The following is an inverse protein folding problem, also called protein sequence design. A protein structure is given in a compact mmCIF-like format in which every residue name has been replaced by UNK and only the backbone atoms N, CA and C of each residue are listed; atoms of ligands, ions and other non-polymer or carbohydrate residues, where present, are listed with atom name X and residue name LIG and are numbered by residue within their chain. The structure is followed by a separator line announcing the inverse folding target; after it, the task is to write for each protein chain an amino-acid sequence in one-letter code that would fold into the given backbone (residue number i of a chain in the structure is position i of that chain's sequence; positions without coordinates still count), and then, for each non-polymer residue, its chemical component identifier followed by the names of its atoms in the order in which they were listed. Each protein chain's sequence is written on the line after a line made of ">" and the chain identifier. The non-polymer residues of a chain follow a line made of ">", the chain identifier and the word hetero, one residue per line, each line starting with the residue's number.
data_IF_647577340297
#
_entry.id   IF_647577340297
#
_cell.length_a   1.000
_cell.length_b   1.000
_cell.length_c   1.000
_cell.angle_alpha   90.00
_cell.angle_beta   90.00
_cell.angle_gamma   90.00
#
_symmetry.space_group_name_H-M   'P 1'
#
loop_
_entity.id
_entity.type
_entity.pdbx_description
1 polymer ?
#
# COMPACT_ATOMS: atom_id res chain seq x y z
N UNK A 1 -45.69 -18.35 -20.17
CA UNK A 1 -45.33 -17.93 -18.92
C UNK A 1 -43.71 -16.63 -19.04
N UNK A 2 -43.33 -16.28 -20.28
CA UNK A 2 -41.95 -15.32 -20.36
C UNK A 2 -43.05 -14.39 -20.28
N UNK A 3 -43.82 -13.65 -19.97
CA UNK A 3 -44.18 -12.16 -20.33
C UNK A 3 -44.10 -11.20 -19.05
N UNK A 4 -44.37 -12.16 -17.81
CA UNK A 4 -44.45 -11.53 -16.33
C UNK A 4 -43.07 -11.42 -15.81
N UNK A 5 -41.55 -12.34 -16.12
CA UNK A 5 -40.37 -11.97 -15.69
C UNK A 5 -39.95 -10.89 -16.46
N UNK A 6 -40.30 -10.05 -17.45
CA UNK A 6 -39.88 -8.93 -17.97
C UNK A 6 -40.15 -7.69 -17.48
N UNK A 7 -41.96 -7.71 -16.86
CA UNK A 7 -41.81 -6.23 -16.41
C UNK A 7 -41.53 -6.18 -15.02
N UNK A 8 -41.05 -6.99 -14.16
CA UNK A 8 -40.58 -7.19 -12.52
C UNK A 8 -39.12 -6.37 -12.73
N UNK A 9 -38.44 -6.61 -14.15
CA UNK A 9 -37.09 -5.58 -14.35
C UNK A 9 -37.04 -4.54 -14.70
N UNK A 10 -38.10 -3.70 -15.01
CA UNK A 10 -37.85 -2.28 -15.83
C UNK A 10 -38.43 -1.36 -15.00
N UNK A 11 -39.05 -1.62 -13.20
CA UNK A 11 -39.82 -0.90 -12.62
C UNK A 11 -38.76 -0.25 -11.56
N UNK A 12 -37.41 -0.63 -11.39
CA UNK A 12 -36.34 -0.42 -10.56
C UNK A 12 -36.01 0.53 -10.86
N UNK A 13 -36.37 1.65 -11.83
CA UNK A 13 -35.11 2.73 -12.42
C UNK A 13 -35.58 4.04 -12.00
N UNK A 14 -36.60 4.21 -11.76
CA UNK A 14 -37.47 5.22 -11.18
C UNK A 14 -37.68 5.95 -10.11
N UNK A 15 -36.99 6.10 -8.95
CA UNK A 15 -37.16 6.44 -7.54
C UNK A 15 -37.35 8.07 -7.43
N UNK A 16 -38.42 8.76 -7.06
CA UNK A 16 -38.65 10.24 -7.49
C UNK A 16 -37.81 11.10 -6.57
N UNK A 17 -37.29 11.59 -7.08
CA UNK A 17 -36.31 12.65 -6.89
C UNK A 17 -35.99 13.40 -5.25
N UNK A 18 -37.06 13.23 -4.67
CA UNK A 18 -37.55 13.80 -3.58
C UNK A 18 -36.78 13.05 -2.19
N UNK A 19 -36.63 11.45 -2.23
CA UNK A 19 -36.26 10.64 -1.71
C UNK A 19 -34.92 10.13 -1.75
N UNK A 20 -34.34 11.02 -2.26
CA UNK A 20 -32.74 10.66 -2.59
C UNK A 20 -31.73 10.39 -0.95
N UNK A 21 -32.53 11.15 -0.15
CA UNK A 21 -31.32 11.05 0.91
C UNK A 21 -31.84 10.01 1.71
N UNK A 22 -33.02 9.39 2.26
CA UNK A 22 -33.80 8.54 3.17
C UNK A 22 -33.35 7.13 2.08
N UNK A 23 -32.63 6.97 1.04
CA UNK A 23 -32.70 6.30 0.08
C UNK A 23 -31.09 5.48 0.25
N UNK A 24 -29.78 6.31 0.58
CA UNK A 24 -28.74 6.04 0.73
C UNK A 24 -28.71 5.82 2.59
N UNK A 25 -29.31 5.88 3.29
CA UNK A 25 -29.40 5.35 4.33
C UNK A 25 -29.79 3.96 4.50
N UNK A 26 -30.60 3.84 3.46
CA UNK A 26 -31.40 2.46 3.36
C UNK A 26 -30.93 1.45 2.92
N UNK A 27 -29.79 2.01 2.19
CA UNK A 27 -29.35 0.50 1.46
C UNK A 27 -28.57 -0.07 2.53
N UNK A 28 -28.97 -1.68 2.30
CA UNK A 28 -28.33 -2.98 2.86
C UNK A 28 -26.93 -3.09 2.19
N UNK A 29 -26.23 -2.72 2.77
CA UNK A 29 -24.46 -2.82 2.89
C UNK A 29 -24.18 -4.39 2.55
N UNK A 30 -24.57 -4.96 3.57
CA UNK A 30 -24.01 -6.58 3.42
C UNK A 30 -24.77 -7.18 2.36
N UNK A 31 -26.03 -7.02 1.94
CA UNK A 31 -26.10 -7.68 0.72
C UNK A 31 -25.77 -6.75 -0.94
N UNK A 32 -25.13 -5.72 -0.11
CA UNK A 32 -24.24 -5.40 -1.80
C UNK A 32 -23.21 -5.73 -1.81
N UNK A 33 -22.91 -5.84 -0.37
CA UNK A 33 -21.16 -6.72 -0.74
C UNK A 33 -21.40 -8.23 -0.98
N UNK A 34 -22.23 -8.65 -0.50
CA UNK A 34 -22.09 -10.51 -0.76
C UNK A 34 -23.16 -10.49 -2.45
N UNK A 35 -23.55 -9.37 -3.27
CA UNK A 35 -23.93 -9.46 -4.52
C UNK A 35 -22.69 -9.42 -5.11
N UNK A 36 -21.73 -8.56 -5.18
CA UNK A 36 -20.53 -7.90 -5.36
C UNK A 36 -19.82 -9.23 -5.57
N UNK A 37 -19.44 -10.08 -4.15
CA UNK A 37 -18.47 -10.90 -3.88
C UNK A 37 -19.10 -12.24 -4.61
N UNK A 38 -20.48 -12.76 -4.89
CA UNK A 38 -20.90 -13.42 -5.54
C UNK A 38 -20.22 -13.62 -7.36
N UNK A 39 -20.38 -12.32 -7.83
CA UNK A 39 -20.27 -11.88 -9.21
C UNK A 39 -18.69 -12.04 -9.47
N UNK A 40 -17.89 -11.59 -8.24
CA UNK A 40 -15.76 -11.86 -8.33
C UNK A 40 -15.66 -13.41 -8.20
N UNK A 41 -16.25 -13.72 -7.43
CA UNK A 41 -16.19 -15.58 -6.99
C UNK A 41 -16.49 -15.82 -8.88
N UNK A 42 -17.13 -15.56 -9.39
CA UNK A 42 -18.01 -16.12 -10.81
C UNK A 42 -16.47 -15.81 -11.93
N UNK A 43 -16.23 -14.64 -11.79
CA UNK A 43 -14.97 -14.11 -12.50
C UNK A 43 -13.88 -15.28 -12.19
N UNK A 44 -13.42 -15.29 -10.64
CA UNK A 44 -12.31 -16.50 -10.51
C UNK A 44 -12.11 -17.54 -11.35
N UNK A 45 -13.69 -18.17 -11.13
CA UNK A 45 -14.21 -19.38 -11.67
C UNK A 45 -13.81 -19.31 -13.16
N UNK A 46 -14.26 -18.56 -13.74
CA UNK A 46 -14.06 -18.41 -15.54
C UNK A 46 -13.12 -18.42 -15.87
N UNK A 47 -12.21 -17.33 -14.76
CA UNK A 47 -10.90 -16.79 -15.52
C UNK A 47 -9.89 -18.20 -15.44
N UNK A 48 -9.96 -19.10 -14.02
CA UNK A 48 -9.25 -20.39 -14.33
C UNK A 48 -9.52 -21.14 -15.05
N UNK A 49 -10.82 -21.37 -15.82
CA UNK A 49 -11.24 -22.05 -16.19
C UNK A 49 -11.03 -21.70 -18.07
N UNK A 50 -9.81 -20.63 -18.40
CA UNK A 50 -9.65 -19.74 -19.45
C UNK A 50 -10.89 -19.05 -20.12
N UNK A 51 -11.71 -19.71 -19.63
CA UNK A 51 -13.33 -18.83 -20.26
C UNK A 51 -13.15 -17.07 -20.55
N UNK A 52 -12.20 -16.47 -21.17
CA UNK A 52 -12.29 -14.99 -21.24
C UNK A 52 -13.49 -13.98 -21.67
N UNK A 53 -14.09 -14.84 -22.54
CA UNK A 53 -15.54 -14.51 -23.22
C UNK A 53 -16.60 -14.26 -21.84
N UNK A 54 -16.52 -15.20 -20.93
CA UNK A 54 -17.19 -15.12 -19.59
C UNK A 54 -17.12 -14.35 -18.77
N UNK A 55 -15.50 -13.90 -18.61
CA UNK A 55 -15.24 -12.56 -17.65
C UNK A 55 -15.31 -11.57 -18.26
N UNK A 56 -15.34 -11.06 -19.42
CA UNK A 56 -16.03 -9.93 -19.81
C UNK A 56 -17.35 -9.92 -19.73
N UNK A 57 -18.05 -10.53 -19.60
CA UNK A 57 -19.46 -10.85 -19.28
C UNK A 57 -19.93 -10.75 -17.98
N UNK A 58 -19.33 -10.66 -16.97
CA UNK A 58 -19.82 -10.91 -15.93
C UNK A 58 -18.64 -9.75 -15.36
N UNK A 59 -17.60 -9.14 -16.12
CA UNK A 59 -16.75 -7.74 -15.40
C UNK A 59 -18.28 -6.63 -16.16
N UNK A 60 -18.83 -7.08 -17.38
CA UNK A 60 -20.02 -5.86 -17.72
C UNK A 60 -20.56 -5.86 -16.85
N UNK A 61 -21.29 -7.24 -16.24
CA UNK A 61 -22.61 -7.29 -15.70
C UNK A 61 -22.67 -6.48 -14.10
N UNK A 62 -20.86 -6.62 -13.58
CA UNK A 62 -20.62 -5.98 -12.27
C UNK A 62 -20.58 -4.62 -12.29
N UNK A 63 -20.11 -3.95 -13.66
CA UNK A 63 -19.90 -2.47 -13.79
C UNK A 63 -21.40 -1.83 -13.93
N UNK A 64 -22.11 -2.72 -14.36
CA UNK A 64 -23.59 -1.94 -14.36
C UNK A 64 -24.38 -2.16 -12.85
N UNK A 65 -24.10 -2.67 -12.04
CA UNK A 65 -24.95 -3.40 -10.82
C UNK A 65 -25.23 -2.11 -10.13
N UNK A 66 -26.17 -1.93 -9.47
CA UNK A 66 -26.58 -1.00 -8.97
C UNK A 66 -25.81 -0.72 -7.02
N UNK A 67 -25.78 -2.39 -6.72
CA UNK A 67 -25.02 -2.66 -5.80
C UNK A 67 -22.99 -2.23 -6.06
N UNK A 68 -22.72 -2.74 -7.20
CA UNK A 68 -21.14 -2.50 -7.45
C UNK A 68 -21.09 -0.80 -7.28
N UNK A 69 -21.91 0.05 -8.11
CA UNK A 69 -21.80 1.67 -8.06
C UNK A 69 -22.15 2.16 -6.36
N UNK A 70 -22.67 1.59 -5.59
CA UNK A 70 -22.86 2.11 -4.27
C UNK A 70 -21.66 1.76 -3.29
N UNK A 71 -20.76 0.81 -3.34
CA UNK A 71 -20.01 0.02 -3.14
C UNK A 71 -18.84 1.03 -3.28
N UNK A 72 -18.88 1.64 -5.04
CA UNK A 72 -17.62 2.00 -5.23
C UNK A 72 -17.88 3.97 -4.64
N UNK A 73 -18.81 4.51 -4.78
CA UNK A 73 -19.68 5.76 -4.21
C UNK A 73 -19.08 5.93 -2.58
N UNK A 74 -19.55 4.82 -1.79
CA UNK A 74 -18.92 4.30 -0.16
C UNK A 74 -17.12 4.31 -0.13
N UNK A 75 -16.43 3.40 -0.90
CA UNK A 75 -15.34 3.39 -0.96
C UNK A 75 -14.68 4.88 -1.02
N UNK A 76 -15.09 5.82 -2.10
CA UNK A 76 -14.67 7.21 -2.58
C UNK A 76 -14.73 8.71 -1.14
N UNK A 77 -16.06 7.68 -0.43
CA UNK A 77 -16.34 8.97 0.22
C UNK A 77 -16.15 8.63 1.82
N UNK A 78 -15.75 7.55 2.21
CA UNK A 78 -15.09 6.82 3.97
C UNK A 78 -13.65 6.88 4.08
N UNK A 79 -13.17 7.37 3.15
CA UNK A 79 -11.72 7.43 2.73
C UNK A 79 -11.18 8.67 3.18
N UNK A 80 -10.02 8.74 3.53
CA UNK A 80 -9.06 10.15 3.99
C UNK A 80 -8.93 11.03 2.90
N UNK A 81 -9.43 10.30 1.67
CA UNK A 81 -9.31 11.14 0.90
C UNK A 81 -10.68 11.60 0.27
N UNK A 82 -11.69 11.19 1.13
CA UNK A 82 -13.33 11.56 0.39
C UNK A 82 -12.86 13.31 0.52
N UNK A 83 -12.51 13.99 1.59
CA UNK A 83 -12.54 15.75 1.21
C UNK A 83 -11.89 16.46 0.87
N UNK A 84 -11.12 15.58 -0.32
CA UNK A 84 -9.92 16.01 -0.79
C UNK A 84 -10.38 16.30 -2.93
N UNK A 85 -10.97 17.38 -3.02
CA UNK A 85 -11.63 17.20 -4.66
C UNK A 85 -10.80 17.30 -5.54
N UNK A 86 -10.84 17.21 -6.82
CA UNK A 86 -10.20 17.01 -8.11
C UNK A 86 -10.49 18.26 -8.74
N UNK A 87 -9.74 18.59 -10.04
CA UNK A 87 -10.04 19.67 -10.48
C UNK A 87 -11.34 20.47 -10.71
N UNK A 88 -12.64 20.03 -10.15
CA UNK A 88 -13.69 20.17 -10.24
C UNK A 88 -14.25 21.01 -9.14
N UNK A 89 -13.46 20.39 -7.95
CA UNK A 89 -13.54 21.12 -6.72
C UNK A 89 -15.29 20.65 -5.83
N UNK A 90 -15.78 19.37 -6.79
CA UNK A 90 -16.78 18.72 -6.24
C UNK A 90 -15.93 17.87 -5.26
N UNK A 91 -17.36 17.81 -3.72
CA UNK A 91 -17.11 16.60 -3.01
C UNK A 91 -18.30 15.82 -3.01
N UNK A 92 -18.52 14.43 -2.05
CA UNK A 92 -19.79 14.16 -2.21
C UNK A 92 -20.09 13.50 -0.59
N UNK A 93 -20.08 14.49 0.09
CA UNK A 93 -20.63 14.88 1.24
C UNK A 93 -21.70 14.11 2.17
N UNK A 94 -22.82 15.03 1.66
CA UNK A 94 -24.55 14.39 1.64
C UNK A 94 -24.93 12.99 1.26
N UNK A 95 -25.99 12.81 1.53
CA UNK A 95 -26.30 10.96 1.35
C UNK A 95 -27.01 11.62 -0.39
N UNK A 96 -28.05 12.68 -0.27
CA UNK A 96 -28.20 13.03 -1.62
C UNK A 96 -27.18 13.19 -2.65
N UNK A 97 -26.25 13.71 -1.95
CA UNK A 97 -24.72 13.73 -3.43
C UNK A 97 -24.55 12.22 -3.86
N UNK A 98 -24.19 11.43 -2.46
CA UNK A 98 -23.68 9.84 -2.83
C UNK A 98 -24.84 9.31 -3.71
N UNK A 99 -26.35 9.65 -3.62
CA UNK A 99 -27.31 8.66 -4.65
C UNK A 99 -27.49 9.62 -5.21
N UNK A 100 -27.10 10.56 -6.47
CA UNK A 100 -27.02 11.23 -7.50
C UNK A 100 -25.69 10.41 -8.12
N UNK A 101 -24.55 10.68 -7.42
CA UNK A 101 -22.91 9.42 -7.83
C UNK A 101 -23.35 8.55 -8.44
N UNK A 102 -24.23 7.77 -7.76
CA UNK A 102 -24.53 6.28 -7.99
C UNK A 102 -25.17 6.48 -9.65
N UNK A 103 -26.30 7.47 -9.90
CA UNK A 103 -26.89 7.19 -11.04
C UNK A 103 -25.93 7.62 -12.09
N UNK A 104 -24.97 8.58 -11.88
CA UNK A 104 -23.93 9.23 -12.59
C UNK A 104 -22.73 8.24 -13.50
N UNK A 105 -22.89 7.57 -12.81
CA UNK A 105 -21.57 6.07 -12.54
C UNK A 105 -22.06 5.60 -13.90
N UNK A 106 -22.35 5.73 -15.43
CA UNK A 106 -22.60 5.54 -16.38
C UNK A 106 -21.64 5.35 -17.44
N UNK A 107 -21.39 4.04 -18.26
CA UNK A 107 -20.01 4.32 -19.00
C UNK A 107 -20.42 4.60 -20.81
N UNK A 108 -21.53 4.84 -20.53
CA UNK A 108 -21.66 5.28 -21.95
C UNK A 108 -21.77 7.23 -21.68
N UNK A 109 -21.31 7.80 -22.66
CA UNK A 109 -21.18 9.38 -22.58
C UNK A 109 -19.83 9.57 -20.99
N UNK A 110 -19.63 8.90 -20.60
CA UNK A 110 -18.18 9.42 -19.54
C UNK A 110 -17.18 9.77 -20.25
N UNK A 111 -16.59 10.81 -19.73
CA UNK A 111 -15.56 11.19 -20.08
C UNK A 111 -14.69 11.40 -18.56
N UNK A 112 -13.34 11.21 -18.42
CA UNK A 112 -12.27 11.72 -17.46
C UNK A 112 -12.25 12.80 -17.27
N UNK A 113 -12.09 14.11 -16.58
CA UNK A 113 -11.81 15.34 -16.45
C UNK A 113 -9.79 14.57 -16.03
N UNK A 114 -9.13 16.11 -16.61
CA UNK A 114 -7.59 16.26 -16.29
C UNK A 114 -7.41 15.60 -14.80
N UNK A 115 -6.37 15.46 -13.96
CA UNK A 115 -5.80 15.02 -12.75
C UNK A 115 -5.32 16.46 -12.34
N UNK A 116 -6.16 16.82 -11.17
CA UNK A 116 -5.17 17.59 -10.27
C UNK A 116 -3.78 17.71 -9.76
N UNK A 117 -2.60 18.22 -10.45
CA UNK A 117 -1.76 17.42 -10.38
C UNK A 117 -1.03 18.56 -8.65
N UNK A 118 -0.56 17.80 -7.67
CA UNK A 118 0.24 18.46 -6.48
C UNK A 118 1.75 17.79 -6.28
N UNK A 119 2.32 18.20 -5.83
CA UNK A 119 3.66 17.75 -5.57
C UNK A 119 4.13 17.17 -3.56
N UNK A 120 4.00 16.07 -3.47
CA UNK A 120 4.68 15.65 -2.66
C UNK A 120 6.25 16.04 -2.03
N UNK A 121 6.57 16.54 -0.85
CA UNK A 121 7.47 16.71 -0.85
C UNK A 121 8.14 14.50 -0.03
N UNK A 122 8.95 14.16 -0.83
CA UNK A 122 9.93 12.87 -0.25
C UNK A 122 10.99 12.57 1.08
N UNK A 123 11.05 12.19 1.78
CA UNK A 123 11.62 12.36 2.58
C UNK A 123 12.97 12.23 2.34
N UNK A 124 13.67 12.54 0.96
CA UNK A 124 14.74 12.58 0.66
C UNK A 124 15.06 14.41 -0.12
N UNK A 125 14.16 14.98 0.27
CA UNK A 125 13.86 16.52 -0.45
C UNK A 125 13.35 16.43 -1.43
N UNK A 126 13.57 15.49 -2.34
CA UNK A 126 12.82 15.40 -3.83
C UNK A 126 11.30 15.10 -3.76
N UNK A 127 10.37 16.26 -5.07
CA UNK A 127 9.37 16.37 -4.88
C UNK A 127 8.34 14.88 -5.72
N UNK A 128 7.91 14.52 -5.21
CA UNK A 128 6.68 13.88 -5.58
C UNK A 128 5.59 13.89 -6.51
N UNK A 129 5.39 14.11 -7.60
CA UNK A 129 4.32 14.37 -8.08
C UNK A 129 2.87 13.48 -7.94
N UNK A 130 1.50 13.97 -7.48
CA UNK A 130 0.42 13.07 -7.46
C UNK A 130 -0.53 13.86 -8.06
N UNK A 131 -0.90 12.80 -8.42
CA UNK A 131 -2.35 13.01 -9.94
C UNK A 131 -3.77 12.94 -8.95
N UNK A 132 -4.28 13.75 -8.76
CA UNK A 132 -5.85 13.61 -8.35
C UNK A 132 -6.86 13.60 -8.73
N UNK A 133 -7.64 12.67 -9.32
CA UNK A 133 -8.64 12.53 -9.80
C UNK A 133 -9.81 13.23 -8.96
N UNK A 134 -10.73 13.42 -9.97
CA UNK A 134 -12.20 14.07 -9.56
C UNK A 134 -13.11 12.95 -8.85
N UNK A 135 -14.03 13.33 -7.95
CA UNK A 135 -14.50 12.21 -7.25
C UNK A 135 -15.49 11.32 -8.10
N UNK A 136 -16.07 11.59 -9.33
CA UNK A 136 -16.38 10.72 -10.17
C UNK A 136 -15.35 9.82 -10.85
N UNK A 137 -14.49 10.30 -11.11
CA UNK A 137 -13.31 9.56 -11.79
C UNK A 137 -13.09 8.56 -11.08
N UNK A 138 -12.62 8.87 -9.12
CA UNK A 138 -12.44 7.95 -8.59
C UNK A 138 -13.28 6.70 -8.36
N UNK A 139 -14.70 7.06 -8.24
CA UNK A 139 -15.99 6.52 -8.43
C UNK A 139 -16.18 5.34 -9.32
N UNK A 140 -15.51 5.71 -10.69
CA UNK A 140 -15.54 5.23 -11.97
C UNK A 140 -14.55 4.12 -11.91
N UNK A 141 -13.54 4.49 -11.36
CA UNK A 141 -11.74 3.75 -11.58
C UNK A 141 -12.52 2.65 -10.07
N UNK A 142 -13.07 2.91 -9.03
CA UNK A 142 -13.35 2.26 -8.03
C UNK A 142 -13.92 0.84 -8.34
N UNK A 143 -15.41 1.38 -9.21
CA UNK A 143 -16.03 0.40 -10.05
C UNK A 143 -15.43 -0.54 -10.61
N UNK A 144 -14.48 0.03 -11.61
CA UNK A 144 -14.14 -1.45 -12.21
C UNK A 144 -12.31 -2.00 -11.80
N UNK A 145 -12.00 -1.49 -10.87
CA UNK A 145 -11.56 -1.92 -9.96
C UNK A 145 -12.04 -3.39 -9.43
N UNK A 146 -13.04 -3.12 -8.58
CA UNK A 146 -13.93 -4.05 -8.28
C UNK A 146 -13.76 -5.52 -9.66
N UNK A 147 -14.28 -5.28 -10.82
CA UNK A 147 -14.51 -6.30 -11.50
C UNK A 147 -13.12 -6.97 -12.32
N UNK A 148 -12.03 -6.07 -11.82
CA UNK A 148 -10.36 -6.09 -12.70
C UNK A 148 -9.57 -7.01 -11.39
N UNK A 149 -9.93 -6.50 -10.54
CA UNK A 149 -8.69 -7.20 -9.55
C UNK A 149 -9.27 -8.99 -9.27
N UNK A 150 -10.25 -9.77 -8.99
CA UNK A 150 -10.58 -11.09 -9.05
C UNK A 150 -9.37 -11.72 -9.84
N UNK A 151 -9.68 -11.08 -11.29
CA UNK A 151 -8.43 -11.57 -12.70
C UNK A 151 -7.21 -11.04 -12.29
N UNK A 152 -6.43 -9.89 -11.58
CA UNK A 152 -5.39 -9.92 -11.60
C UNK A 152 -4.97 -10.92 -10.39
N UNK A 153 -6.18 -10.71 -9.29
CA UNK A 153 -5.50 -12.07 -8.18
C UNK A 153 -5.51 -13.78 -8.45
N UNK A 154 -5.88 -13.92 -9.36
CA UNK A 154 -5.62 -15.09 -10.48
C UNK A 154 -4.66 -15.03 -10.85
N UNK A 155 -4.09 -14.69 -11.63
CA UNK A 155 -2.94 -13.90 -12.42
C UNK A 155 -1.83 -13.89 -11.65
N UNK A 156 -1.63 -12.82 -10.41
CA UNK A 156 -0.77 -12.77 -9.84
C UNK A 156 0.45 -13.54 -9.45
N UNK A 157 1.57 -13.18 -9.66
CA UNK A 157 2.70 -13.50 -9.31
C UNK A 157 2.46 -13.69 -7.77
N UNK A 158 2.75 -15.45 -7.03
CA UNK A 158 2.53 -15.93 -5.78
C UNK A 158 3.49 -15.13 -4.99
N UNK A 159 4.80 -14.51 -5.10
CA UNK A 159 5.50 -14.14 -4.13
C UNK A 159 5.84 -12.31 -4.24
N UNK A 160 4.39 -12.16 -5.03
CA UNK A 160 4.18 -10.25 -5.10
C UNK A 160 3.33 -10.11 -4.27
N UNK A 161 3.22 -9.01 -3.30
CA UNK A 161 2.44 -8.66 -1.87
C UNK A 161 2.20 -7.27 -1.68
N UNK A 162 3.27 -6.31 -2.20
CA UNK A 162 2.92 -4.82 -2.32
C UNK A 162 1.42 -4.89 -3.02
N UNK A 163 0.40 -3.64 -2.55
CA UNK A 163 -1.20 -3.17 -3.15
C UNK A 163 -1.57 -4.51 -3.11
N UNK A 164 -2.43 -5.33 -2.60
CA UNK A 164 -3.05 -7.01 -2.45
C UNK A 164 -3.23 -6.60 -1.46
N UNK A 165 -4.63 -7.01 -1.55
CA UNK A 165 -5.57 -7.69 -0.32
C UNK A 165 -5.21 -8.80 0.37
N UNK A 166 -5.23 -8.56 1.60
CA UNK A 166 -4.65 -9.36 2.64
C UNK A 166 -3.41 -9.98 2.61
N UNK A 167 -2.59 -9.07 2.36
CA UNK A 167 -1.12 -9.00 1.66
C UNK A 167 -0.55 -7.99 3.18
N UNK A 168 0.35 -7.78 3.11
CA UNK A 168 1.22 -6.60 3.86
C UNK A 168 3.09 -7.05 3.84
N UNK A 169 3.75 -6.44 3.93
CA UNK A 169 4.92 -5.79 4.32
C UNK A 169 5.66 -7.80 5.19
N UNK A 170 5.07 -8.05 6.00
CA UNK A 170 5.52 -8.97 7.16
C UNK A 170 5.48 -10.36 6.02
N UNK A 171 4.39 -10.48 5.36
CA UNK A 171 4.65 -11.76 4.29
C UNK A 171 5.54 -11.88 3.57
N UNK A 172 5.99 -10.37 2.86
CA UNK A 172 7.03 -10.20 1.65
C UNK A 172 8.61 -10.78 3.24
N UNK A 173 8.64 -10.11 3.95
CA UNK A 173 9.90 -10.47 5.15
C UNK A 173 10.00 -11.78 5.22
N UNK A 174 8.92 -12.32 5.77
CA UNK A 174 8.96 -13.74 6.02
C UNK A 174 8.97 -14.57 5.14
N UNK A 175 9.03 -14.20 3.60
CA UNK A 175 9.33 -15.04 2.45
C UNK A 175 10.98 -15.12 2.20
N UNK A 176 10.99 -13.43 2.41
CA UNK A 176 12.63 -13.56 2.04
C UNK A 176 13.34 -14.65 3.83
N UNK A 177 13.02 -14.68 4.18
CA UNK A 177 13.51 -15.76 5.85
C UNK A 177 13.38 -16.93 5.25
N UNK A 178 12.21 -17.51 4.52
CA UNK A 178 11.86 -18.68 4.63
C UNK A 178 13.23 -19.08 3.23
N UNK A 179 13.06 -18.08 2.52
CA UNK A 179 14.16 -18.87 1.09
C UNK A 179 15.85 -18.67 1.74
N UNK A 180 16.32 -17.99 2.89
CA UNK A 180 17.31 -17.77 3.00
C UNK A 180 17.63 -18.22 4.17
N UNK A 181 17.02 -18.70 4.96
CA UNK A 181 17.27 -19.43 6.68
C UNK A 181 17.97 -20.66 6.81
N UNK A 182 17.62 -21.63 5.45
CA UNK A 182 18.74 -22.63 5.29
C UNK A 182 19.95 -22.32 5.34
N UNK A 183 20.84 -23.85 5.61
CA UNK A 183 22.97 -24.17 5.45
C UNK A 183 22.92 -23.59 3.77
N UNK A 184 21.77 -24.21 3.29
CA UNK A 184 22.14 -23.99 1.69
C UNK A 184 21.41 -23.51 0.82
N UNK A 185 21.23 -22.47 1.40
CA UNK A 185 20.15 -21.00 0.91
C UNK A 185 21.05 -20.27 -0.27
N UNK A 186 20.42 -19.52 -0.93
CA UNK A 186 21.13 -18.79 -2.20
C UNK A 186 21.99 -18.02 -0.98
N UNK A 187 22.97 -17.40 -1.86
CA UNK A 187 24.17 -16.34 -1.23
C UNK A 187 24.19 -15.09 -1.47
N UNK A 188 23.80 -15.10 -2.81
CA UNK A 188 23.45 -13.56 -3.76
C UNK A 188 22.37 -13.03 -3.61
N UNK A 189 22.25 -12.06 -3.75
CA UNK A 189 20.96 -11.29 -3.75
C UNK A 189 20.90 -9.93 -4.63
N UNK A 190 20.24 -9.53 -5.77
CA UNK A 190 19.96 -8.85 -6.63
C UNK A 190 18.64 -7.75 -5.78
N UNK A 191 19.00 -6.65 -5.59
CA UNK A 191 17.81 -5.39 -5.25
C UNK A 191 17.80 -4.38 -6.08
N UNK A 192 16.09 -4.59 -7.00
CA UNK A 192 16.08 -4.26 -7.65
C UNK A 192 14.79 -2.36 -7.68
N UNK A 193 15.16 -2.04 -7.85
CA UNK A 193 14.27 -0.47 -7.85
C UNK A 193 14.44 -0.36 -9.36
N UNK A 194 12.70 -0.20 -9.76
CA UNK A 194 12.12 0.75 -10.46
C UNK A 194 11.99 2.21 -10.91
N UNK A 195 12.65 2.35 -12.13
CA UNK A 195 12.61 4.13 -12.18
C UNK A 195 11.81 4.85 -12.52
N UNK A 196 10.71 5.36 -11.65
CA UNK A 196 9.73 5.96 -11.92
C UNK A 196 8.51 5.26 -12.32
N UNK A 197 8.46 4.06 -11.28
CA UNK A 197 7.26 2.94 -12.14
C UNK A 197 5.80 3.03 -12.80
N UNK A 198 5.46 3.92 -11.94
CA UNK A 198 4.31 4.90 -12.13
C UNK A 198 3.69 5.67 -13.57
N UNK A 199 5.17 6.12 -13.89
CA UNK A 199 5.11 7.42 -14.56
C UNK A 199 5.73 7.13 -16.15
N UNK A 200 6.30 5.58 -15.90
CA UNK A 200 6.67 5.42 -17.20
C UNK A 200 6.16 3.90 -18.14
N UNK A 201 4.90 3.39 -17.32
CA UNK A 201 4.75 2.07 -17.74
C UNK A 201 3.99 2.72 -19.22
N UNK A 202 4.27 1.71 -20.38
CA UNK A 202 3.96 1.75 -21.40
C UNK A 202 2.02 1.75 -21.72
N UNK A 203 1.79 2.89 -22.39
CA UNK A 203 0.03 3.12 -22.35
C UNK A 203 -0.59 2.01 -23.75
N UNK A 204 0.24 1.52 -24.25
CA UNK A 204 0.20 0.49 -25.45
C UNK A 204 0.06 -1.06 -24.92
N UNK A 205 1.22 -1.02 -24.13
CA UNK A 205 1.32 -2.38 -23.28
C UNK A 205 -0.35 -2.85 -22.19
N UNK A 206 -0.70 -1.61 -21.37
CA UNK A 206 -1.41 -1.29 -20.50
C UNK A 206 -2.66 -1.61 -21.79
N UNK A 207 -3.00 -0.94 -22.87
CA UNK A 207 -4.21 -1.34 -23.45
C UNK A 207 -4.15 -2.90 -24.11
N UNK A 208 -3.45 -3.37 -24.80
CA UNK A 208 -2.76 -4.82 -25.07
C UNK A 208 -3.39 -6.29 -23.57
N UNK A 209 -2.49 -5.55 -22.81
CA UNK A 209 -3.08 -6.74 -21.67
C UNK A 209 -3.56 -6.79 -20.58
N UNK A 210 -3.92 -5.33 -20.11
CA UNK A 210 -5.00 -5.62 -19.35
C UNK A 210 -6.33 -5.94 -19.59
N UNK A 211 -7.21 -7.28 -19.34
CA UNK A 211 -8.67 -7.58 -19.50
C UNK A 211 -9.72 -6.75 -18.73
N UNK A 212 -9.59 -5.80 -19.07
CA UNK A 212 -10.79 -4.89 -18.90
C UNK A 212 -10.97 -4.01 -20.23
N UNK A 213 -12.44 -3.30 -19.68
CA UNK A 213 -12.94 -2.24 -21.02
C UNK A 213 -11.89 -1.28 -21.57
N UNK A 214 -11.28 -1.55 -22.71
CA UNK A 214 -10.18 -0.89 -22.96
C UNK A 214 -10.90 0.49 -23.44
N UNK A 215 -11.47 1.15 -23.80
CA UNK A 215 -12.27 2.30 -23.94
C UNK A 215 -12.32 2.90 -22.85
N UNK A 216 -12.50 2.74 -22.00
CA UNK A 216 -12.46 3.28 -20.45
C UNK A 216 -10.99 3.00 -19.43
N UNK A 217 -10.08 2.36 -20.36
CA UNK A 217 -8.96 2.53 -20.06
C UNK A 217 -7.97 3.46 -20.63
N UNK A 218 -7.70 3.43 -21.77
CA UNK A 218 -7.68 4.64 -22.94
C UNK A 218 -8.16 6.28 -22.36
N UNK A 219 -9.56 6.30 -21.86
CA UNK A 219 -9.73 7.39 -21.31
C UNK A 219 -9.17 7.76 -19.92
N UNK A 220 -8.63 6.90 -19.36
CA UNK A 220 -8.08 7.11 -18.15
C UNK A 220 -6.48 7.70 -18.06
N UNK A 221 -5.81 6.93 -18.98
CA UNK A 221 -4.60 7.21 -19.13
C UNK A 221 -4.12 8.40 -20.26
N UNK A 222 -5.00 8.46 -21.28
CA UNK A 222 -4.86 9.56 -21.85
C UNK A 222 -5.82 10.99 -21.88
N UNK A 223 -6.21 11.32 -20.39
CA UNK A 223 -7.15 12.62 -19.44
C UNK A 223 -5.61 13.56 -19.41
N UNK A 224 -5.25 13.02 -18.99
CA UNK A 224 -4.12 14.53 -19.36
C UNK A 224 -4.19 15.16 -17.49
N UNK A 225 -3.25 16.30 -16.93
CA UNK A 225 -3.49 16.45 -15.91
C UNK A 225 -3.55 18.46 -15.63
N UNK A 226 -3.84 19.13 -14.72
CA UNK A 226 -3.37 20.48 -14.89
C UNK A 226 -2.78 20.86 -13.26
N UNK A 227 -1.86 21.20 -13.94
CA UNK A 227 -0.74 22.31 -12.80
C UNK A 227 -0.48 23.65 -13.13
N UNK A 228 -0.76 24.21 -12.44
CA UNK A 228 -0.75 25.92 -12.15
C UNK A 228 -1.99 26.31 -13.36
N UNK A 229 -2.60 26.09 -13.19
CA UNK A 229 -3.87 26.62 -14.20
C UNK A 229 -3.58 25.86 -15.57
N UNK A 230 -2.04 25.48 -15.93
CA UNK A 230 -2.17 24.77 -17.48
C UNK A 230 -2.25 23.76 -17.45
N UNK A 231 -2.47 22.83 -18.41
CA UNK A 231 -3.08 21.64 -18.77
C UNK A 231 -2.06 20.83 -19.86
N UNK A 232 -1.62 19.76 -19.38
CA UNK A 232 -0.60 18.75 -19.93
C UNK A 232 -1.10 17.45 -20.20
N UNK A 233 -0.37 16.73 -21.43
CA UNK A 233 -0.89 15.89 -21.82
C UNK A 233 -0.46 14.71 -21.05
N UNK A 234 -0.96 13.16 -21.30
CA UNK A 234 0.01 12.05 -20.42
C UNK A 234 0.00 10.87 -21.87
N UNK A 235 1.13 10.51 -21.93
CA UNK A 235 1.79 9.94 -22.98
C UNK A 235 2.17 8.71 -22.65
N UNK A 236 2.70 8.33 -21.00
CA UNK A 236 2.79 7.33 -20.86
C UNK A 236 2.47 7.04 -19.17
N UNK A 237 2.83 5.88 -18.63
CA UNK A 237 2.50 5.87 -16.88
C UNK A 237 1.13 5.89 -16.31
N UNK A 238 0.74 5.57 -15.39
CA UNK A 238 -0.64 5.63 -14.95
C UNK A 238 -0.53 6.68 -13.63
N UNK A 239 -1.92 7.55 -13.38
CA UNK A 239 -1.84 8.70 -12.45
C UNK A 239 -1.28 7.97 -11.17
N UNK A 240 -0.22 8.84 -10.42
CA UNK A 240 0.03 8.31 -8.77
C UNK A 240 -1.15 9.40 -7.82
N UNK A 241 -1.90 7.87 -7.77
CA UNK A 241 -3.02 8.44 -6.93
C UNK A 241 -4.45 8.31 -7.77
N UNK A 242 -4.08 7.64 -8.31
CA UNK A 242 -5.48 7.16 -8.93
C UNK A 242 -5.60 5.43 -8.08
N UNK A 243 -7.08 4.93 -7.91
CA UNK A 243 -7.52 3.86 -6.95
C UNK A 243 -7.20 2.63 -7.79
N UNK A 244 -7.38 2.34 -9.39
CA UNK A 244 -6.97 1.83 -10.21
C UNK A 244 -5.16 1.42 -10.59
N UNK A 245 -4.70 2.31 -10.24
CA UNK A 245 -3.00 2.62 -10.48
C UNK A 245 -2.04 1.37 -10.03
N UNK A 246 -2.83 1.11 -8.92
CA UNK A 246 -1.72 0.11 -8.03
C UNK A 246 -1.82 -0.91 -9.13
N UNK A 247 -3.27 -1.43 -9.23
CA UNK A 247 -3.62 -2.99 -9.74
C UNK A 247 -2.90 -3.01 -10.95
N UNK A 248 -2.87 -1.55 -12.25
CA UNK A 248 -2.42 -1.67 -13.16
C UNK A 248 -0.76 -2.04 -13.08
N UNK A 249 -0.32 -1.23 -12.52
CA UNK A 249 1.14 -1.52 -11.63
C UNK A 249 1.56 -2.77 -11.59
N UNK A 250 1.09 -3.54 -11.09
CA UNK A 250 1.22 -5.00 -10.17
C UNK A 250 0.77 -6.17 -11.32
N UNK A 251 0.11 -5.98 -12.37
CA UNK A 251 -0.04 -6.64 -13.25
C UNK A 251 0.62 -6.45 -14.72
N UNK A 252 1.19 -5.31 -14.61
CA UNK A 252 2.24 -5.05 -15.12
C UNK A 252 3.29 -5.54 -14.93
N UNK A 253 4.07 -5.82 -13.96
CA UNK A 253 5.00 -6.46 -13.72
C UNK A 253 4.70 -7.96 -12.99
N UNK A 254 4.14 -8.52 -13.05
CA UNK A 254 3.63 -10.15 -13.11
C UNK A 254 2.88 -10.83 -14.34
N UNK A 255 4.50 -11.56 -13.87
CA UNK A 255 4.16 -12.50 -15.08
C UNK A 255 6.84 -12.65 -14.75
N UNK A 256 7.19 -11.97 -14.17
CA UNK A 256 8.21 -12.10 -14.24
C UNK A 256 8.95 -13.27 -13.25
N UNK A 257 7.88 -13.60 -12.08
CA UNK A 257 8.15 -14.60 -11.27
C UNK A 257 8.10 -15.77 -12.36
N UNK A 258 7.40 -16.32 -13.02
CA UNK A 258 7.16 -17.06 -13.89
C UNK A 258 8.32 -17.54 -15.21
N UNK A 259 8.51 -15.99 -15.63
CA UNK A 259 9.53 -15.90 -16.59
C UNK A 259 11.38 -16.64 -15.97
N UNK A 260 11.92 -16.02 -14.79
CA UNK A 260 12.37 -16.35 -14.11
C UNK A 260 12.34 -17.92 -13.60
N UNK A 261 11.60 -18.49 -13.25
CA UNK A 261 11.36 -19.80 -12.97
C UNK A 261 11.12 -20.64 -13.93
N UNK A 262 10.63 -20.66 -15.77
CA UNK A 262 11.02 -20.99 -16.42
C UNK A 262 12.15 -21.18 -17.43
N UNK A 263 12.78 -20.00 -17.14
CA UNK A 263 14.66 -19.98 -17.36
C UNK A 263 15.90 -20.74 -16.16
N UNK A 264 15.23 -20.82 -14.87
CA UNK A 264 16.06 -21.13 -14.32
C UNK A 264 15.61 -22.79 -13.58
N UNK A 265 15.52 -23.25 -13.90
CA UNK A 265 14.39 -24.47 -13.32
C UNK A 265 15.64 -25.55 -12.61
N UNK A 266 15.29 -26.52 -11.88
CA UNK A 266 16.53 -27.20 -11.52
C UNK A 266 17.24 -28.51 -12.80
N UNK A 267 17.96 -28.84 -12.98
CA UNK A 267 18.82 -29.64 -14.02
C UNK A 267 19.60 -30.77 -13.90
N UNK A 268 20.41 -31.52 -14.24
CA UNK A 268 21.12 -32.27 -14.10
C UNK A 268 22.72 -32.00 -14.46
N UNK A 269 23.42 -31.89 -13.29
CA UNK A 269 25.40 -31.53 -14.31
C UNK A 269 25.85 -32.28 -13.33
N UNK A 270 26.33 -33.21 -14.56
CA UNK A 270 27.67 -34.27 -14.34
C UNK A 270 26.73 -35.41 -13.36
N UNK A 271 25.59 -35.59 -13.58
CA UNK A 271 24.84 -36.66 -13.10
C UNK A 271 23.77 -36.35 -11.40
N UNK A 272 24.37 -34.84 -11.38
CA UNK A 272 24.05 -34.63 -9.66
C UNK A 272 22.66 -33.21 -10.18
N UNK A 273 21.63 -33.30 -9.29
CA UNK A 273 21.14 -32.25 -9.52
C UNK A 273 21.04 -30.68 -9.05
N UNK A 274 21.69 -29.75 -10.25
CA UNK A 274 22.06 -28.51 -9.63
C UNK A 274 20.52 -27.79 -9.54
N UNK A 275 20.20 -26.81 -8.56
CA UNK A 275 19.44 -26.00 -8.35
C UNK A 275 19.75 -24.34 -8.52
N UNK A 276 19.54 -23.42 -9.38
CA UNK A 276 20.38 -22.35 -9.05
C UNK A 276 19.80 -21.48 -8.17
N UNK A 277 18.71 -22.09 -7.25
CA UNK A 277 18.33 -20.69 -6.50
C UNK A 277 17.76 -19.79 -6.62
N UNK A 278 17.23 -19.61 -8.16
CA UNK A 278 16.24 -18.10 -8.54
C UNK A 278 15.00 -18.02 -7.84
N UNK A 279 15.28 -16.81 -7.01
CA UNK A 279 13.67 -16.50 -6.04
C UNK A 279 13.60 -15.73 -6.47
N UNK A 280 12.32 -14.89 -6.55
CA UNK A 280 11.80 -13.87 -6.16
C UNK A 280 10.95 -13.31 -5.27
N UNK A 281 10.81 -11.88 -4.71
CA UNK A 281 10.10 -11.56 -3.57
C UNK A 281 9.78 -10.12 -3.83
N UNK A 282 8.49 -9.79 -4.18
CA UNK A 282 8.77 -8.22 -5.06
C UNK A 282 7.19 -7.42 -4.10
N UNK A 283 7.30 -6.56 -3.95
CA UNK A 283 6.48 -5.96 -3.10
C UNK A 283 6.38 -4.13 -3.66
N UNK A 284 5.24 -4.39 -4.59
CA UNK A 284 4.88 -3.53 -5.54
C UNK A 284 6.19 -3.27 -6.56
N UNK A 285 6.61 -1.93 -6.90
CA UNK A 285 8.24 -1.38 -7.63
C UNK A 285 9.34 -1.71 -6.87
N UNK A 286 9.56 -2.56 -5.37
CA UNK A 286 10.74 -2.64 -4.96
C UNK A 286 10.46 -4.11 -5.10
N UNK A 287 11.79 -4.65 -5.01
CA UNK A 287 11.93 -6.66 -5.12
C UNK A 287 13.23 -7.09 -5.30
N UNK A 288 13.23 -8.48 -4.94
CA UNK A 288 14.91 -9.02 -4.49
C UNK A 288 14.36 -9.98 -5.18
N UNK A 289 16.10 -10.45 -6.09
CA UNK A 289 15.97 -11.96 -6.29
C UNK A 289 17.10 -12.88 -5.91
N UNK A 290 16.73 -13.84 -5.58
CA UNK A 290 18.27 -14.39 -4.64
C UNK A 290 19.09 -15.65 -6.09
N UNK A 291 20.08 -15.61 -6.52
CA UNK A 291 20.64 -17.09 -6.71
C UNK A 291 21.94 -17.38 -6.30
N UNK A 292 22.52 -18.38 -6.51
CA UNK A 292 23.67 -18.84 -5.77
C UNK A 292 25.08 -18.89 -6.29
N UNK A 293 25.00 -17.74 -7.51
CA UNK A 293 26.13 -17.51 -8.50
C UNK A 293 26.02 -16.02 -8.66
N UNK A 294 27.41 -15.52 -8.06
CA UNK A 294 26.66 -13.87 -8.50
C UNK A 294 26.87 -13.46 -10.05
N UNK A 295 27.55 -13.98 -10.73
CA UNK A 295 27.85 -13.87 -12.04
C UNK A 295 26.32 -14.00 -12.99
N UNK A 296 25.85 -15.11 -12.19
CA UNK A 296 24.58 -15.78 -12.80
C UNK A 296 23.43 -14.24 -12.70
N UNK A 297 23.44 -13.91 -11.74
CA UNK A 297 22.58 -12.71 -11.00
C UNK A 297 22.99 -11.41 -12.19
N UNK A 298 24.12 -11.40 -12.57
CA UNK A 298 24.92 -10.11 -12.56
C UNK A 298 24.86 -10.49 -14.60
N UNK A 299 25.44 -11.09 -15.36
CA UNK A 299 25.24 -11.40 -16.50
C UNK A 299 24.38 -12.02 -17.21
N UNK A 300 23.30 -12.90 -16.26
CA UNK A 300 21.86 -13.62 -17.00
C UNK A 300 20.37 -12.49 -16.48
N UNK A 301 20.52 -12.81 -15.19
CA UNK A 301 19.50 -12.51 -14.88
C UNK A 301 18.77 -10.86 -14.50
N UNK A 302 20.07 -10.00 -14.24
CA UNK A 302 19.57 -8.34 -14.29
C UNK A 302 19.69 -8.19 -16.07
N UNK A 303 19.96 -8.81 -16.90
CA UNK A 303 19.69 -8.55 -18.19
C UNK A 303 18.20 -9.03 -18.63
N UNK A 304 18.02 -9.84 -18.22
CA UNK A 304 16.40 -10.42 -18.20
C UNK A 304 15.70 -9.83 -17.92
N UNK A 305 15.71 -9.07 -16.55
CA UNK A 305 14.93 -8.77 -15.98
C UNK A 305 14.76 -7.00 -16.22
N UNK A 306 15.85 -6.64 -16.81
CA UNK A 306 16.18 -5.37 -17.79
C UNK A 306 15.17 -5.53 -19.22
N UNK A 307 15.72 -6.24 -20.04
CA UNK A 307 14.56 -6.89 -20.92
C UNK A 307 13.55 -7.28 -20.41
N UNK A 308 12.53 -7.75 -19.78
CA UNK A 308 10.95 -7.71 -19.08
C UNK A 308 10.42 -6.82 -18.48
N UNK A 309 11.27 -5.63 -18.41
CA UNK A 309 10.67 -4.54 -18.26
C UNK A 309 10.94 -3.44 -19.19
N UNK A 310 11.90 -3.26 -20.18
CA UNK A 310 11.90 -2.60 -21.22
C UNK A 310 10.59 -2.77 -22.67
N UNK A 311 10.36 -4.39 -22.42
CA UNK A 311 8.88 -4.30 -23.27
C UNK A 311 7.62 -3.71 -22.45
N UNK A 312 8.05 -3.27 -21.19
CA UNK A 312 6.62 -2.28 -20.64
C UNK A 312 6.90 -1.01 -20.56
N UNK A 313 7.51 -0.83 -20.80
CA UNK A 313 7.98 0.79 -21.06
C UNK A 313 8.96 1.33 -19.86
N UNK A 314 9.58 0.20 -18.91
CA UNK A 314 9.80 0.63 -17.80
C UNK A 314 11.82 0.17 -17.67
N UNK A 315 12.19 1.25 -16.83
CA UNK A 315 13.85 1.03 -16.70
C UNK A 315 13.94 0.46 -15.31
N UNK A 316 15.41 -0.22 -15.06
CA UNK A 316 15.57 -0.81 -13.98
C UNK A 316 16.71 0.74 -13.14
N UNK A 317 16.66 0.82 -12.32
CA UNK A 317 17.41 2.41 -11.63
C UNK A 317 18.92 1.64 -11.18
N UNK A 318 19.84 1.86 -12.14
CA UNK A 318 21.02 1.59 -11.89
C UNK A 318 21.82 1.76 -10.93
N UNK A 319 21.31 3.39 -10.29
CA UNK A 319 22.16 3.47 -8.80
C UNK A 319 21.61 2.41 -7.97
N UNK A 320 20.06 2.16 -7.73
CA UNK A 320 19.47 1.67 -6.62
C UNK A 320 19.48 -0.19 -6.93
N UNK A 321 20.03 -0.41 -8.27
CA UNK A 321 20.17 -1.78 -8.25
C UNK A 321 21.16 -2.79 -8.30
N UNK A 322 21.61 -3.39 -6.58
CA UNK A 322 22.52 -3.54 -6.35
C UNK A 322 22.70 -5.28 -6.31
N UNK A 323 23.82 -5.72 -6.23
CA UNK A 323 24.02 -6.87 -5.82
C UNK A 323 24.85 -7.45 -4.90
N UNK A 324 24.21 -7.98 -3.42
CA UNK A 324 24.89 -8.28 -2.60
C UNK A 324 24.73 -9.52 -1.94
N UNK A 325 25.94 -9.49 -1.02
CA UNK A 325 26.14 -10.97 -0.07
C UNK A 325 25.18 -10.91 0.69
N UNK A 326 24.39 -11.90 1.06
CA UNK A 326 23.74 -12.26 2.01
C UNK A 326 24.23 -11.97 3.27
N UNK A 327 25.86 -12.74 3.53
CA UNK A 327 26.37 -12.22 4.79
C UNK A 327 26.81 -10.70 5.23
N UNK A 328 26.44 -9.86 4.40
CA UNK A 328 26.95 -8.79 3.99
C UNK A 328 26.14 -8.01 4.32
N UNK A 329 24.70 -8.80 4.45
CA UNK A 329 23.18 -7.77 4.13
C UNK A 329 22.63 -7.08 3.39
N UNK A 330 21.11 -6.64 3.43
CA UNK A 330 20.46 -6.45 2.22
C UNK A 330 19.33 -5.28 3.10
N UNK A 331 19.14 -4.44 2.25
CA UNK A 331 17.67 -3.43 2.88
C UNK A 331 16.72 -4.14 1.99
N UNK A 332 15.61 -4.43 2.57
CA UNK A 332 14.24 -4.49 2.09
C UNK A 332 13.33 -4.22 3.02
N UNK A 333 12.30 -3.41 2.53
CA UNK A 333 10.98 -2.73 3.15
C UNK A 333 11.37 -2.08 4.42
N UNK A 334 12.54 -1.69 4.62
CA UNK A 334 13.01 -0.87 5.99
C UNK A 334 13.58 -1.94 6.98
N UNK A 335 13.81 -3.33 6.70
CA UNK A 335 14.23 -3.90 7.40
C UNK A 335 15.98 -4.52 6.82
N UNK A 336 16.70 -4.42 7.65
CA UNK A 336 18.25 -5.24 6.99
C UNK A 336 18.02 -6.43 7.61
N UNK A 337 18.20 -7.26 6.71
CA UNK A 337 17.86 -8.60 6.56
C UNK A 337 19.73 -9.23 6.29
N UNK A 338 20.15 -9.71 7.03
CA UNK A 338 21.38 -10.50 7.38
C UNK A 338 21.65 -11.81 8.04
N UNK A 339 22.45 -12.99 7.07
CA UNK A 339 22.79 -14.06 7.12
C UNK A 339 24.68 -14.07 8.64
N UNK A 340 24.27 -14.66 9.67
CA UNK A 340 25.07 -14.56 10.69
C UNK A 340 25.68 -16.49 10.84
N UNK A 341 26.28 -16.96 10.21
CA UNK A 341 26.69 -18.28 10.19
C UNK A 341 25.48 -19.04 9.36
N UNK A 342 24.37 -19.79 10.49
CA UNK A 342 23.12 -20.30 10.07
C UNK A 342 22.02 -19.90 10.46
N UNK A 343 21.89 -18.76 11.41
CA UNK A 343 20.61 -17.74 11.22
C UNK A 343 20.79 -17.07 10.32
N UNK A 344 19.41 -16.64 10.06
CA UNK A 344 19.14 -15.20 9.22
C UNK A 344 18.57 -14.04 10.26
N UNK A 345 18.82 -13.07 10.42
CA UNK A 345 18.54 -12.23 11.28
C UNK A 345 17.80 -10.94 10.53
N UNK A 346 16.59 -10.46 11.02
CA UNK A 346 15.67 -9.27 10.28
C UNK A 346 15.95 -8.70 11.26
N UNK A 347 16.19 -7.06 11.01
CA UNK A 347 16.38 -5.68 11.71
C UNK A 347 15.64 -4.65 11.06
N UNK A 348 15.39 -3.80 11.71
CA UNK A 348 14.78 -1.74 11.05
C UNK A 348 16.02 -1.80 10.72
N UNK A 349 16.42 -1.40 9.78
CA UNK A 349 17.34 -0.53 9.24
C UNK A 349 18.25 0.53 10.04
N UNK A 350 19.22 0.91 10.26
CA UNK A 350 19.68 2.48 10.82
C UNK A 350 18.91 3.81 10.47
N UNK A 351 18.55 3.93 8.92
CA UNK A 351 17.98 4.78 8.40
C UNK A 351 16.46 4.97 8.99
N UNK A 352 16.19 3.63 9.15
CA UNK A 352 14.25 3.57 9.36
C UNK A 352 14.11 4.36 11.06
N UNK A 353 15.81 3.33 11.87
CA UNK A 353 15.81 4.07 13.37
C UNK A 353 16.41 5.24 13.33
N UNK A 354 17.06 6.21 12.48
CA UNK A 354 16.93 7.63 12.41
C UNK A 354 16.10 8.40 12.15
N UNK A 355 15.58 8.15 11.22
CA UNK A 355 13.89 8.68 10.79
C UNK A 355 13.06 8.72 11.92
N UNK A 356 12.47 7.66 12.47
CA UNK A 356 11.50 7.65 13.52
C UNK A 356 12.64 8.64 14.77
N UNK A 357 13.25 8.24 15.23
CA UNK A 357 13.81 9.23 16.68
C UNK A 357 13.79 10.89 15.94
N UNK A 358 14.35 10.88 14.44
CA UNK A 358 14.06 12.63 14.33
C UNK A 358 12.85 12.91 14.52
N UNK A 359 11.69 12.11 13.75
CA UNK A 359 10.25 12.05 14.05
C UNK A 359 9.85 12.63 15.65
N UNK A 360 9.86 11.24 16.17
CA UNK A 360 10.07 11.81 18.21
C UNK A 360 10.44 12.58 18.75
N UNK A 361 12.00 13.02 18.16
CA UNK A 361 12.21 14.70 18.43
C UNK A 361 11.97 15.86 17.90
N UNK A 362 11.20 15.76 16.65
CA UNK A 362 10.24 16.78 16.51
C UNK A 362 8.82 17.31 17.07
N UNK A 363 8.42 15.96 16.98
CA UNK A 363 7.11 16.00 18.11
C UNK A 363 7.70 16.60 19.59
N UNK A 364 8.33 16.30 20.06
CA UNK A 364 8.79 16.60 21.52
C UNK A 364 9.17 18.54 21.23
N UNK A 365 9.79 18.75 20.27
CA UNK A 365 10.72 20.05 20.26
C UNK A 365 9.19 20.96 19.71
N UNK A 366 8.13 20.25 18.68
CA UNK A 366 7.22 21.73 18.65
C UNK A 366 6.22 21.72 19.99
N UNK A 367 6.02 20.38 20.31
CA UNK A 367 5.06 20.62 21.56
C UNK A 367 5.72 21.10 23.13
N UNK A 368 6.66 21.55 23.43
CA UNK A 368 7.53 22.56 24.31
C UNK A 368 6.19 22.80 25.50
N UNK A 369 5.42 23.55 25.57
CA UNK A 369 4.52 23.67 26.46
C UNK A 369 3.32 22.97 26.43
N UNK A 370 3.07 22.15 25.76
CA UNK A 370 1.70 21.07 25.90
C UNK A 370 1.81 20.59 27.15
N UNK A 371 0.18 19.92 27.64
CA UNK A 371 0.47 18.99 28.88
C UNK A 371 1.11 17.56 28.47
N UNK A 372 1.06 16.67 29.46
CA UNK A 372 1.75 15.61 29.46
C UNK A 372 0.99 14.68 29.03
N UNK A 373 0.17 14.82 29.11
CA UNK A 373 -1.48 13.73 28.58
C UNK A 373 -0.68 13.81 26.91
N UNK A 374 -1.24 14.70 26.93
CA UNK A 374 -1.46 15.02 25.05
C UNK A 374 -0.14 14.67 24.33
N UNK A 375 1.04 15.09 25.04
CA UNK A 375 2.27 14.53 24.71
C UNK A 375 2.63 13.03 24.63
N UNK A 376 2.01 12.11 25.25
CA UNK A 376 2.19 11.04 25.41
C UNK A 376 1.15 10.26 24.13
N UNK A 377 -0.15 10.84 24.50
CA UNK A 377 -0.76 10.57 23.24
C UNK A 377 -0.34 10.47 21.84
N UNK A 378 0.29 11.77 21.82
CA UNK A 378 0.98 12.19 20.75
C UNK A 378 2.20 11.44 20.44
N UNK A 379 2.68 10.87 21.26
CA UNK A 379 3.85 9.91 20.76
C UNK A 379 3.65 8.13 20.96
N UNK A 380 2.61 8.12 21.62
CA UNK A 380 1.92 6.37 21.97
C UNK A 380 1.49 5.88 20.58
N UNK A 381 0.94 6.88 19.45
CA UNK A 381 0.58 6.80 18.33
C UNK A 381 1.58 6.37 16.96
N UNK A 382 2.89 7.07 17.44
CA UNK A 382 3.68 7.04 16.44
C UNK A 382 4.86 5.45 17.36
N UNK A 383 4.88 5.36 18.59
CA UNK A 383 5.40 4.33 18.81
C UNK A 383 4.81 2.41 18.85
N UNK A 384 3.52 2.95 19.06
CA UNK A 384 2.63 1.55 18.84
C UNK A 384 3.01 1.54 16.72
N UNK A 385 2.72 2.64 16.15
CA UNK A 385 2.53 2.10 14.67
C UNK A 385 4.03 1.68 14.48
N UNK A 386 5.20 2.57 14.67
CA UNK A 386 6.44 1.52 14.56
C UNK A 386 6.83 -0.01 15.02
N UNK A 387 6.90 0.44 16.33
CA UNK A 387 7.02 -1.18 17.13
C UNK A 387 5.77 -2.11 16.63
N UNK A 388 4.98 -2.07 16.29
CA UNK A 388 4.07 -2.69 15.29
C UNK A 388 4.89 -3.02 14.24
N UNK A 389 4.69 -2.62 13.16
CA UNK A 389 5.65 -2.86 12.42
C UNK A 389 7.03 -3.78 12.05
N UNK A 390 7.86 -3.85 13.17
CA UNK A 390 9.05 -3.97 13.26
C UNK A 390 9.26 -5.21 14.62
N UNK A 391 7.81 -5.46 15.48
CA UNK A 391 7.61 -6.52 16.30
C UNK A 391 8.19 -7.83 16.30
N UNK A 392 8.11 -8.13 14.77
CA UNK A 392 8.61 -9.77 14.42
C UNK A 392 9.58 -10.04 13.75
N UNK A 393 10.68 -8.70 14.35
CA UNK A 393 12.20 -9.23 13.88
C UNK A 393 13.16 -9.34 14.80
N UNK A 394 14.58 -9.61 14.89
CA UNK A 394 15.38 -9.95 15.49
C UNK A 394 15.86 -8.03 16.46
N UNK A 395 15.03 -7.41 16.87
CA UNK A 395 14.51 -5.97 17.36
C UNK A 395 14.61 -5.37 18.82
N UNK A 396 15.11 -6.45 19.69
CA UNK A 396 15.11 -5.96 21.26
C UNK A 396 16.20 -5.28 21.09
N UNK A 397 17.60 -5.14 20.73
CA UNK A 397 18.58 -4.17 20.99
C UNK A 397 17.82 -2.67 20.19
N UNK A 398 17.26 -2.95 19.41
CA UNK A 398 17.24 -1.69 18.49
C UNK A 398 15.67 -1.26 19.60
N UNK A 399 14.98 -1.47 19.80
CA UNK A 399 14.31 -1.37 21.06
C UNK A 399 14.73 -0.81 22.00
N UNK A 400 15.48 -1.56 22.61
CA UNK A 400 16.09 -0.88 23.94
C UNK A 400 16.46 0.40 23.63
N UNK A 401 17.76 0.43 22.70
CA UNK A 401 18.41 1.81 22.35
C UNK A 401 17.48 2.78 22.09
N UNK A 402 16.20 2.28 21.21
CA UNK A 402 15.55 3.61 21.23
C UNK A 402 14.57 4.04 22.19
N UNK A 403 14.12 2.97 22.95
CA UNK A 403 13.40 3.16 24.45
C UNK A 403 14.27 4.60 25.14
N UNK A 404 15.78 4.16 25.23
CA UNK A 404 16.48 4.61 25.85
C UNK A 404 16.88 6.04 25.51
N UNK A 405 16.85 6.81 24.08
CA UNK A 405 16.88 7.72 23.47
C UNK A 405 15.36 8.58 23.40
N UNK A 406 14.66 8.03 23.66
CA UNK A 406 13.12 8.78 23.87
C UNK A 406 13.29 9.26 25.29
N UNK A 407 13.48 8.37 26.36
CA UNK A 407 13.74 8.90 27.68
C UNK A 407 14.55 10.42 27.88
N UNK A 408 15.34 10.09 27.16
CA UNK A 408 17.08 11.23 27.28
C UNK A 408 16.03 12.27 26.71
N UNK A 409 15.28 12.48 25.37
CA UNK A 409 14.64 13.69 25.13
C UNK A 409 13.22 14.02 25.91
N UNK A 410 12.35 13.14 26.31
CA UNK A 410 11.88 13.54 27.62
C UNK A 410 12.74 14.22 28.92
N UNK A 411 13.68 13.69 29.02
CA UNK A 411 13.80 14.19 29.98
C UNK A 411 14.82 15.43 30.05
N UNK A 412 15.13 15.75 28.57
CA UNK A 412 15.43 17.11 28.54
C UNK A 412 14.17 17.98 28.13
N UNK A 413 13.39 17.80 27.96
CA UNK A 413 12.07 17.98 27.75
C UNK A 413 11.74 19.10 28.81
N UNK A 414 11.83 17.60 29.98
CA UNK A 414 10.92 18.10 31.36
C UNK A 414 12.27 19.14 31.94
N UNK A 415 13.57 18.99 31.92
CA UNK A 415 14.53 19.52 32.54
C UNK A 415 14.15 21.28 31.76
N UNK A 416 14.23 21.49 31.07
CA UNK A 416 14.07 22.85 29.71
C UNK A 416 12.45 23.62 30.69
N UNK A 417 11.62 22.53 31.03
CA UNK A 417 10.34 23.40 31.52
C UNK A 417 10.48 23.98 32.98
N UNK A 418 11.09 22.80 33.31
CA UNK A 418 11.55 23.29 34.77
C UNK A 418 13.06 23.48 35.19
N UNK A 419 13.93 24.46 34.42
CA UNK A 419 14.98 24.87 34.58
C UNK A 419 15.55 25.18 36.16
N UNK A 420 14.30 26.01 36.85
CA UNK A 420 14.75 25.75 38.15
C UNK A 420 14.68 24.73 39.66
N UNK A 421 13.86 23.95 38.93
CA UNK A 421 13.68 22.38 39.74
C UNK A 421 14.63 21.59 40.06
N UNK A 422 14.59 20.68 40.79
CA UNK A 422 16.26 19.34 40.97
C UNK A 422 15.89 18.50 40.11
N UNK A 423 16.79 17.39 39.82
CA UNK A 423 16.40 15.97 38.80
C UNK A 423 15.36 15.32 39.90
N UNK A 424 15.64 15.22 41.30
CA UNK A 424 14.80 14.37 42.30
C UNK A 424 13.05 14.73 41.72
N UNK A 425 12.97 16.52 42.11
CA UNK A 425 11.79 17.12 41.94
C UNK A 425 11.21 16.49 40.18
N UNK A 426 11.81 16.87 39.45
CA UNK A 426 11.27 16.35 37.64
C UNK A 426 11.50 15.15 37.96
N UNK A 427 12.02 14.01 38.20
CA UNK A 427 11.61 12.73 38.26
C UNK A 427 10.25 12.40 38.94
N UNK A 428 10.30 13.10 39.99
CA UNK A 428 8.52 12.81 40.61
C UNK A 428 7.29 12.94 39.87
N UNK A 429 7.45 14.47 39.61
CA UNK A 429 6.64 15.13 39.00
C UNK A 429 6.10 14.16 37.49
N UNK A 430 7.19 13.70 36.68
CA UNK A 430 6.99 13.06 35.46
C UNK A 430 7.31 11.34 35.47
N UNK A 431 7.93 11.43 36.20
CA UNK A 431 8.14 9.39 36.42
C UNK A 431 7.66 8.69 37.38
N UNK A 432 6.58 7.75 37.52
CA UNK A 432 6.56 6.91 38.14
C UNK A 432 6.54 5.23 38.43
N UNK A 433 5.91 4.93 39.22
CA UNK A 433 6.20 3.73 39.39
C UNK A 433 5.08 3.32 38.88
N UNK A 434 5.08 1.97 37.98
CA UNK A 434 3.82 1.52 37.19
C UNK A 434 4.35 0.11 36.80
N UNK A 435 3.42 -1.33 37.75
CA UNK A 435 4.08 -2.45 37.59
C UNK A 435 5.29 -2.48 37.67
N UNK A 436 5.85 -2.20 38.93
CA UNK A 436 7.43 -2.39 39.57
C UNK A 436 8.26 -1.42 38.30
N UNK A 437 8.22 -0.68 37.21
CA UNK A 437 8.91 0.14 36.70
C UNK A 437 9.10 1.72 36.62
N UNK A 438 9.72 1.75 37.89
CA UNK A 438 9.98 3.25 38.53
C UNK A 438 10.54 4.41 37.82
N UNK A 439 10.49 3.84 36.25
CA UNK A 439 10.85 4.87 35.51
C UNK A 439 9.55 4.97 34.32
N UNK A 440 8.64 4.77 34.62
CA UNK A 440 7.56 4.95 33.60
C UNK A 440 7.16 6.40 33.40
N UNK A 441 7.39 7.65 32.15
CA UNK A 441 6.75 8.64 32.11
C UNK A 441 5.30 8.54 31.50
N UNK A 442 4.60 9.06 32.61
CA UNK A 442 3.05 8.73 33.46
C UNK A 442 2.86 9.73 33.37
N UNK A 443 1.45 10.45 33.26
CA UNK A 443 0.47 11.17 33.77
C UNK A 443 -1.05 10.72 34.35
N UNK A 444 -0.83 11.20 35.58
CA UNK A 444 -2.83 10.95 36.05
C UNK A 444 -3.39 11.91 35.89
N UNK A 445 -4.68 11.73 35.61
CA UNK A 445 -5.68 12.50 35.45
C UNK A 445 -7.38 11.99 35.25
N UNK A 446 -8.07 12.80 35.69
CA UNK A 446 -9.91 13.06 36.09
C UNK A 446 -10.26 12.58 35.17
N UNK A 447 -11.15 11.70 34.75
CA UNK A 447 -12.19 12.06 33.82
C UNK A 447 -13.37 12.45 33.90
N UNK A 448 -14.40 13.13 32.68
CA UNK A 448 -15.18 13.70 33.12
C UNK A 448 -16.02 12.94 33.88
N UNK A 449 -15.94 11.92 34.30
CA UNK A 449 -17.16 10.82 35.02
C UNK A 449 -16.33 11.18 36.48
N UNK A 450 -15.17 12.16 36.87
CA UNK A 450 -14.59 11.95 38.18
C UNK A 450 -13.71 11.00 38.60
N UNK A 451 -13.46 10.19 37.77
CA UNK A 451 -12.22 8.73 37.84
C UNK A 451 -11.15 9.22 37.49
N UNK A 452 -10.22 8.81 39.21
CA UNK A 452 -8.99 8.71 38.37
C UNK A 452 -8.62 7.63 37.06
N UNK A 453 -7.87 8.41 35.84
CA UNK A 453 -6.73 7.06 35.19
C UNK A 453 -5.47 7.84 34.94
N UNK A 454 -5.12 6.86 34.44
CA UNK A 454 -3.37 6.89 34.18
C UNK A 454 -2.83 6.77 32.73
N UNK A 455 -1.92 7.70 32.08
CA UNK A 455 -1.80 7.77 30.78
C UNK A 455 -0.32 7.50 30.91
N UNK A 456 -0.20 6.46 30.29
CA UNK A 456 1.29 5.82 30.01
C UNK A 456 2.13 6.18 28.69
N UNK A 457 3.44 6.22 28.87
CA UNK A 457 4.05 6.28 27.52
C UNK A 457 4.22 4.57 27.74
N UNK A 458 4.36 4.37 25.85
CA UNK A 458 4.14 2.59 25.82
C UNK A 458 5.91 2.93 25.60
N UNK A 459 6.63 1.64 25.84
CA UNK A 459 7.72 0.64 25.49
C UNK A 459 7.93 0.49 24.31
N UNK A 460 8.77 -0.39 23.32
CA UNK A 460 9.02 -1.01 22.54
C UNK A 460 9.21 -1.75 23.18
N UNK A 461 9.82 -2.43 24.19
CA UNK A 461 10.52 -3.20 24.88
C UNK A 461 9.03 -4.07 26.34
N UNK A 462 8.42 -3.63 26.15
CA UNK A 462 6.80 -4.25 27.12
C UNK A 462 6.34 -4.75 26.20
#
# INVERSE_FOLDING_TARGET
>A
MNDKIKENLLDQSCAPTDNLQSNWDRIDWTKAEQAVKKLQARIVKAQKEGRHNKVKALQWTLTHSFYAKALAVKRVTSNGGGCTPGVDKEIWDTPKAKMQAITQLKRRGYQPMPLRRVHIKKSNGKLRPLGIPTMKDRAMQALYLMALEPVSETTADTRSYGFRKERCCMDAIQQCHNILRKGYSPEWILEGDIKGCFDHISHEWLLANIPMDKAILRKWLKCGYVFNKQMFPTEEGTPQGGIISPTLANMTLDGLQKALADRYKRHHVNGKLYSPMVNLVRYADDFIITCENKETLENEIKPLVAEFMSERGLTLSEEKTVITNVHDGFDFLGFNIRKYGKDILTKPTKKSEKRFMENIRKVIKENKGCRQESLIRMLNSKIRGWGGYYQHGATRDSFHRIDHQIFLSLWQWAKRRHSKKGKRWIKDRYWHDIRGNKWTFASKFKKPNGKEDQLTLLSLTS
#
